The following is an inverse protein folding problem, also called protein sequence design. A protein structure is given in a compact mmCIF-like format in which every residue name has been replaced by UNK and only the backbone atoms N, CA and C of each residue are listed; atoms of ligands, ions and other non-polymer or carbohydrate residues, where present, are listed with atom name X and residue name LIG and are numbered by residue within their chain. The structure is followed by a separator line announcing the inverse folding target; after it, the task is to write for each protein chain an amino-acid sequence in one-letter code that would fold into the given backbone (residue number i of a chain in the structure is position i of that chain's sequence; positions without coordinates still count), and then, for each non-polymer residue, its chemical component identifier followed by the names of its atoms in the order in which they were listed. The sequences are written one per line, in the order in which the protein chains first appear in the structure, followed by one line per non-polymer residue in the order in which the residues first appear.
data_IF_242062279598
#
_entry.id   IF_242062279598
#
_cell.length_a   1.000
_cell.length_b   1.000
_cell.length_c   1.000
_cell.angle_alpha   90.00
_cell.angle_beta   90.00
_cell.angle_gamma   90.00
#
_symmetry.space_group_name_H-M   'P 1'
#
loop_
_entity.id
_entity.type
_entity.pdbx_description
1 polymer ?
#
# COMPACT_ATOMS: atom_id res chain seq x y z
N UNK A 1 -17.64 -19.93 9.44
CA UNK A 1 -17.36 -18.84 8.57
C UNK A 1 -16.79 -19.39 7.24
N UNK A 2 -17.44 -18.77 6.36
CA UNK A 2 -16.95 -19.21 4.49
C UNK A 2 -15.93 -18.32 4.04
N UNK A 3 -15.33 -19.32 3.29
CA UNK A 3 -13.73 -18.79 3.30
C UNK A 3 -13.49 -17.62 2.14
N UNK A 4 -12.84 -16.59 2.46
CA UNK A 4 -12.90 -15.60 0.97
C UNK A 4 -11.99 -15.94 -0.17
N UNK A 5 -11.87 -15.91 -1.36
CA UNK A 5 -10.94 -16.56 -2.32
C UNK A 5 -10.79 -15.57 -3.42
N UNK A 6 -9.64 -14.96 -3.38
CA UNK A 6 -8.79 -14.22 -4.20
C UNK A 6 -8.95 -15.01 -6.05
N UNK A 7 -9.95 -14.23 -6.47
CA UNK A 7 -10.06 -15.00 -8.14
C UNK A 7 -8.97 -14.21 -9.36
N UNK A 8 -9.07 -12.53 -8.95
CA UNK A 8 -8.47 -12.00 -9.60
C UNK A 8 -7.88 -10.61 -9.08
N UNK A 9 -6.68 -10.22 -9.45
CA UNK A 9 -6.39 -8.42 -9.37
C UNK A 9 -5.47 -8.15 -10.58
N UNK A 10 -6.05 -6.79 -10.55
CA UNK A 10 -4.86 -5.54 -11.09
C UNK A 10 -4.75 -4.58 -10.49
N UNK A 11 -3.71 -3.39 -11.25
CA UNK A 11 -3.17 -2.61 -11.07
C UNK A 11 -3.15 -1.53 -12.28
N UNK A 12 -2.88 -0.26 -12.07
CA UNK A 12 -2.32 1.07 -13.05
C UNK A 12 -1.00 0.17 -12.83
N UNK A 13 0.10 0.90 -14.01
CA UNK A 13 1.36 1.42 -14.09
C UNK A 13 0.91 2.71 -12.91
N UNK A 14 2.30 2.97 -11.76
CA UNK A 14 2.07 3.83 -10.74
C UNK A 14 2.94 5.29 -11.78
N UNK A 15 1.82 6.60 -11.92
CA UNK A 15 2.64 7.70 -12.39
C UNK A 15 2.79 8.51 -11.55
N UNK A 16 4.16 9.15 -12.23
CA UNK A 16 4.67 10.03 -11.05
C UNK A 16 3.94 11.44 -10.36
N UNK A 17 4.13 11.05 -9.18
CA UNK A 17 2.63 12.61 -8.35
C UNK A 17 3.49 13.68 -8.78
N UNK A 18 3.72 14.17 -9.85
CA UNK A 18 3.82 15.71 -10.03
C UNK A 18 3.16 16.34 -11.54
N UNK A 19 3.04 17.40 -11.26
CA UNK A 19 1.96 17.87 -12.70
C UNK A 19 2.68 17.82 -13.96
N UNK A 20 3.95 17.33 -14.33
CA UNK A 20 4.14 16.43 -15.60
C UNK A 20 4.45 15.51 -15.46
N UNK A 21 4.09 14.70 -14.82
CA UNK A 21 3.96 13.00 -14.66
C UNK A 21 3.06 12.67 -15.73
N UNK A 22 3.11 11.17 -15.90
CA UNK A 22 2.25 10.54 -17.43
C UNK A 22 0.76 10.46 -16.78
N UNK A 23 0.53 9.97 -15.56
CA UNK A 23 -0.61 9.99 -15.49
C UNK A 23 -1.55 11.53 -14.52
N UNK A 24 -0.86 12.71 -14.81
CA UNK A 24 -1.52 13.82 -14.03
C UNK A 24 -3.05 14.59 -14.93
N UNK A 25 -2.60 14.37 -16.19
CA UNK A 25 -3.96 14.51 -16.97
C UNK A 25 -5.24 13.50 -16.74
N UNK A 26 -4.86 12.47 -16.24
CA UNK A 26 -6.17 11.56 -15.52
C UNK A 26 -6.52 11.81 -14.61
N UNK A 27 -7.99 12.00 -14.74
CA UNK A 27 -8.65 12.11 -13.03
C UNK A 27 -8.49 10.96 -12.34
N UNK A 28 -8.76 11.18 -10.71
CA UNK A 28 -8.82 9.90 -9.64
C UNK A 28 -10.12 9.03 -10.37
N UNK A 29 -11.26 9.81 -11.09
CA UNK A 29 -12.06 8.95 -11.19
C UNK A 29 -11.71 7.97 -12.10
N UNK A 30 -10.99 8.20 -13.07
CA UNK A 30 -10.70 7.39 -14.68
C UNK A 30 -9.67 6.11 -14.02
N UNK A 31 -8.87 6.75 -13.34
CA UNK A 31 -7.82 5.88 -12.90
C UNK A 31 -8.89 4.33 -11.92
N UNK A 32 -9.81 5.43 -10.94
CA UNK A 32 -10.33 3.88 -10.15
C UNK A 32 -11.53 3.23 -11.31
N UNK A 33 -11.87 3.82 -12.34
CA UNK A 33 -12.44 3.17 -13.25
C UNK A 33 -11.60 1.91 -14.36
N UNK A 34 -10.37 3.13 -14.52
CA UNK A 34 -9.79 1.78 -15.04
C UNK A 34 -9.46 0.50 -14.64
N UNK A 35 -8.73 0.64 -12.85
CA UNK A 35 -8.75 -0.92 -12.01
C UNK A 35 -10.05 -1.58 -12.38
N UNK A 36 -11.02 -1.36 -11.94
CA UNK A 36 -12.70 -1.80 -11.89
C UNK A 36 -12.78 -2.16 -13.38
N UNK A 37 -12.72 -1.26 -14.66
CA UNK A 37 -13.19 -2.32 -16.29
C UNK A 37 -12.14 -3.55 -16.42
N UNK A 38 -11.07 -3.32 -15.59
CA UNK A 38 -9.85 -4.48 -15.94
C UNK A 38 -10.49 -5.68 -15.41
N UNK A 39 -10.86 -5.72 -13.87
CA UNK A 39 -11.54 -7.11 -13.10
C UNK A 39 -12.52 -7.09 -14.05
N UNK A 40 -13.45 -6.29 -14.23
CA UNK A 40 -14.41 -6.68 -15.42
C UNK A 40 -14.52 -7.54 -16.59
N UNK A 41 -13.96 -6.95 -17.43
CA UNK A 41 -13.27 -7.13 -18.87
C UNK A 41 -12.93 -8.32 -18.86
N UNK A 42 -11.73 -8.62 -18.38
CA UNK A 42 -10.99 -10.06 -18.15
C UNK A 42 -11.62 -10.90 -17.78
N UNK A 43 -12.14 -11.07 -16.85
CA UNK A 43 -13.23 -12.08 -16.30
C UNK A 43 -14.47 -12.50 -16.97
N UNK A 44 -14.84 -11.55 -17.72
CA UNK A 44 -16.04 -11.42 -18.61
C UNK A 44 -17.31 -11.54 -17.18
N UNK A 45 -17.09 -10.73 -16.29
CA UNK A 45 -17.66 -10.79 -14.94
C UNK A 45 -18.94 -9.67 -15.48
N UNK A 46 -19.92 -10.49 -15.28
CA UNK A 46 -21.68 -10.16 -14.99
C UNK A 46 -21.18 -8.89 -13.94
N UNK A 47 -22.01 -7.81 -13.78
CA UNK A 47 -21.80 -6.72 -13.30
C UNK A 47 -23.02 -7.35 -11.86
N UNK A 48 -24.26 -7.81 -12.47
CA UNK A 48 -25.12 -8.11 -11.69
C UNK A 48 -24.99 -8.74 -10.61
N UNK A 49 -23.56 -9.67 -10.43
CA UNK A 49 -23.17 -10.89 -9.61
C UNK A 49 -22.52 -10.12 -8.52
N UNK A 50 -22.11 -8.64 -8.86
CA UNK A 50 -20.91 -8.16 -8.00
C UNK A 50 -22.06 -7.43 -6.69
N UNK A 51 -21.97 -7.77 -4.98
CA UNK A 51 -22.36 -7.75 -4.24
C UNK A 51 -22.20 -5.92 -3.96
N UNK A 52 -20.94 -5.72 -3.90
CA UNK A 52 -20.38 -4.47 -3.49
C UNK A 52 -18.63 -4.30 -3.98
N UNK A 53 -18.27 -2.90 -3.93
CA UNK A 53 -16.80 -2.24 -4.35
C UNK A 53 -16.88 -1.52 -3.17
N UNK A 54 -15.36 -1.86 -2.39
CA UNK A 54 -14.44 -1.13 -1.77
C UNK A 54 -13.48 -0.60 -2.04
N UNK A 55 -13.41 0.95 -2.05
CA UNK A 55 -12.20 1.36 -2.34
C UNK A 55 -11.71 2.30 -1.45
N UNK A 56 -10.40 2.23 -1.45
CA UNK A 56 -9.37 3.07 -0.25
C UNK A 56 -8.90 4.10 -1.11
N UNK A 57 -9.44 5.07 -0.28
CA UNK A 57 -9.00 7.06 -0.82
C UNK A 57 -8.64 8.03 0.32
N UNK A 58 -7.62 7.95 0.37
CA UNK A 58 -6.77 9.04 1.61
C UNK A 58 -7.54 10.10 1.20
N UNK A 59 -7.64 11.02 0.70
CA UNK A 59 -7.84 12.34 0.28
C UNK A 59 -8.71 12.58 -0.35
N UNK A 60 -10.23 12.03 0.00
CA UNK A 60 -11.46 11.94 -0.66
C UNK A 60 -11.98 13.10 -0.74
N UNK A 61 -11.13 14.06 -1.43
CA UNK A 61 -11.64 15.52 -2.19
C UNK A 61 -11.51 16.33 -3.57
N UNK A 62 -12.70 16.96 -3.73
CA UNK A 62 -12.28 17.22 -5.09
C UNK A 62 -12.87 16.27 -5.88
N UNK A 63 -12.33 15.79 -6.51
CA UNK A 63 -12.50 14.89 -7.99
C UNK A 63 -12.16 13.69 -7.58
N UNK A 64 -11.39 13.54 -6.11
CA UNK A 64 -11.55 12.33 -5.67
C UNK A 64 -12.80 12.16 -4.59
N UNK A 65 -13.39 12.89 -4.47
CA UNK A 65 -14.78 12.87 -3.55
C UNK A 65 -15.83 12.34 -3.92
N UNK A 66 -17.18 12.26 -3.11
CA UNK A 66 -18.38 11.94 -3.48
C UNK A 66 -18.57 10.49 -3.82
N UNK A 67 -17.85 9.58 -2.73
CA UNK A 67 -17.88 7.82 -2.81
C UNK A 67 -16.89 7.63 -4.28
N UNK A 68 -15.83 7.54 -4.59
CA UNK A 68 -14.91 7.29 -5.54
C UNK A 68 -15.45 5.78 -6.26
N UNK A 69 -15.76 4.87 -5.14
CA UNK A 69 -15.50 3.69 -4.97
C UNK A 69 -17.50 3.64 -6.23
N UNK A 70 -18.40 3.94 -5.81
CA UNK A 70 -19.73 4.24 -6.28
C UNK A 70 -18.97 4.77 -7.54
N UNK A 71 -18.78 5.62 -7.57
CA UNK A 71 -18.64 6.44 -8.66
C UNK A 71 -17.54 6.01 -9.92
N UNK A 72 -16.72 5.33 -9.54
CA UNK A 72 -15.99 3.94 -10.35
C UNK A 72 -16.41 3.17 -10.58
N UNK A 73 -17.24 2.45 -9.78
CA UNK A 73 -18.16 1.67 -10.25
C UNK A 73 -18.99 1.61 -11.77
N UNK A 74 -19.67 2.89 -11.24
CA UNK A 74 -20.55 3.59 -12.80
C UNK A 74 -19.78 3.90 -13.45
N UNK A 75 -18.63 4.38 -14.17
CA UNK A 75 -17.57 4.94 -14.39
C UNK A 75 -17.02 3.92 -15.13
N UNK A 76 -17.23 2.36 -14.86
CA UNK A 76 -16.20 1.23 -15.00
C UNK A 76 -17.26 0.44 -15.94
N UNK A 77 -18.66 1.21 -15.75
CA UNK A 77 -19.54 0.02 -16.42
C UNK A 77 -20.25 -1.03 -15.46
N UNK A 78 -20.27 -1.10 -14.60
CA UNK A 78 -20.95 -2.20 -13.46
C UNK A 78 -22.26 -1.70 -13.53
N UNK A 79 -23.00 -0.37 -13.73
CA UNK A 79 -24.43 -0.31 -14.15
C UNK A 79 -25.11 0.18 -12.72
N UNK A 80 -26.45 -0.07 -12.70
CA UNK A 80 -26.89 0.83 -11.41
C UNK A 80 -26.80 0.03 -10.22
N UNK A 81 -26.86 -1.36 -9.90
CA UNK A 81 -26.84 -2.51 -9.42
C UNK A 81 -26.29 -2.90 -8.36
N UNK A 82 -24.80 -2.06 -8.40
CA UNK A 82 -23.74 -2.44 -7.80
C UNK A 82 -23.49 -1.03 -6.96
N UNK A 83 -23.28 -1.06 -5.54
CA UNK A 83 -23.10 -0.09 -4.80
C UNK A 83 -21.55 -0.04 -5.03
N UNK A 84 -21.06 0.87 -3.76
CA UNK A 84 -19.89 1.24 -3.63
C UNK A 84 -19.87 1.41 -1.91
N UNK A 85 -18.21 1.54 -0.91
CA UNK A 85 -18.30 2.24 -0.57
C UNK A 85 -16.82 2.45 -0.01
N UNK A 86 -16.30 3.79 -0.32
CA UNK A 86 -15.29 4.48 -0.03
C UNK A 86 -14.76 4.31 1.72
N UNK A 87 -13.51 3.73 2.10
CA UNK A 87 -12.58 4.48 3.02
C UNK A 87 -11.63 4.87 3.45
N UNK A 88 -10.65 4.84 4.83
CA UNK A 88 -9.71 5.59 4.86
C UNK A 88 -9.05 4.72 6.52
N UNK A 89 -8.19 4.34 5.50
CA UNK A 89 -7.11 4.09 6.82
C UNK A 89 -5.64 4.69 6.86
N UNK A 90 -5.22 5.81 5.58
CA UNK A 90 -4.19 6.00 5.02
C UNK A 90 -3.57 4.78 4.75
N UNK A 91 -2.61 5.24 4.82
CA UNK A 91 -1.47 4.36 3.79
C UNK A 91 -2.05 2.74 3.65
N UNK A 92 -2.77 2.18 4.72
CA UNK A 92 -3.77 0.60 4.38
C UNK A 92 -4.86 0.79 3.89
N UNK A 93 -5.29 1.84 3.43
CA UNK A 93 -6.97 1.55 2.70
C UNK A 93 -7.37 0.95 1.68
N UNK A 94 -5.99 0.76 0.85
CA UNK A 94 -6.20 -0.43 -0.03
C UNK A 94 -6.11 -1.71 0.37
N UNK A 95 -5.09 -2.16 1.74
CA UNK A 95 -5.53 -3.68 1.99
C UNK A 95 -6.75 -3.40 2.67
N UNK A 96 -7.18 -2.53 3.82
CA UNK A 96 -8.15 -2.53 4.21
C UNK A 96 -9.57 -2.96 3.32
N UNK A 97 -9.44 -1.90 2.65
CA UNK A 97 -10.43 -2.29 1.43
C UNK A 97 -10.92 -3.99 0.67
N UNK A 98 -9.70 -4.44 1.09
CA UNK A 98 -9.35 -6.07 0.36
C UNK A 98 -10.16 -6.78 1.18
N UNK A 99 -9.62 -6.44 2.45
CA UNK A 99 -9.72 -6.99 4.08
C UNK A 99 -11.55 -7.02 4.62
N UNK A 100 -11.90 -5.72 4.20
CA UNK A 100 -13.30 -5.78 4.39
C UNK A 100 -14.39 -6.01 3.66
N UNK A 101 -14.26 -6.44 1.97
CA UNK A 101 -14.56 -7.13 0.96
C UNK A 101 -14.36 -8.35 1.58
N UNK A 102 -13.16 -8.99 2.13
CA UNK A 102 -12.88 -10.50 2.83
C UNK A 102 -14.15 -11.00 4.00
N UNK A 103 -14.25 -9.90 4.50
CA UNK A 103 -14.64 -10.10 5.35
C UNK A 103 -16.36 -10.15 5.39
N UNK A 104 -17.26 -9.52 4.38
CA UNK A 104 -18.43 -9.60 4.08
C UNK A 104 -18.77 -10.47 2.78
N UNK A 105 -17.99 -11.35 2.64
CA UNK A 105 -17.81 -12.56 1.96
C UNK A 105 -17.65 -13.88 3.19
N UNK A 106 -16.84 -13.74 3.83
CA UNK A 106 -16.73 -14.90 5.45
C UNK A 106 -17.75 -14.57 6.18
N UNK A 107 -18.33 -13.37 6.13
CA UNK A 107 -19.73 -13.50 7.11
C UNK A 107 -21.07 -13.85 6.33
N UNK A 108 -21.21 -14.08 5.17
CA UNK A 108 -22.46 -14.94 4.45
C UNK A 108 -23.14 -13.60 3.96
N UNK A 109 -22.67 -12.67 4.57
CA UNK A 109 -23.60 -11.23 3.42
C UNK A 109 -23.57 -10.75 2.11
N UNK A 110 -22.51 -11.07 1.56
CA UNK A 110 -21.65 -10.66 -0.09
C UNK A 110 -20.86 -11.86 -0.44
N UNK A 111 -21.67 -12.53 -1.78
CA UNK A 111 -21.08 -13.95 -2.52
C UNK A 111 -19.67 -13.35 -3.51
N UNK A 112 -19.99 -12.28 -3.98
CA UNK A 112 -18.52 -11.65 -4.51
C UNK A 112 -18.15 -10.09 -4.46
N UNK A 113 -17.09 -9.43 -4.55
CA UNK A 113 -16.87 -8.37 -3.94
C UNK A 113 -15.78 -8.35 -5.11
N UNK A 114 -15.46 -6.50 -4.88
CA UNK A 114 -14.19 -5.99 -5.18
C UNK A 114 -13.93 -5.27 -4.19
N UNK A 115 -12.44 -5.66 -3.62
CA UNK A 115 -11.63 -4.97 -2.58
C UNK A 115 -10.81 -3.79 -3.51
N UNK A 116 -9.98 -2.88 -3.43
CA UNK A 116 -9.32 -1.86 -3.92
C UNK A 116 -8.87 -0.67 -3.31
N UNK A 117 -8.35 0.31 -4.27
CA UNK A 117 -8.47 1.73 -3.68
C UNK A 117 -7.42 2.60 -5.16
N UNK A 118 -7.77 3.82 -4.72
CA UNK A 118 -7.15 4.66 -5.86
C UNK A 118 -6.57 6.48 -5.21
N UNK A 119 -5.31 6.69 -5.55
CA UNK A 119 -4.84 7.75 -4.87
C UNK A 119 -3.96 8.57 -6.33
N UNK A 120 -4.19 9.71 -6.49
CA UNK A 120 -4.09 11.04 -7.75
C UNK A 120 -3.23 11.69 -6.92
N UNK A 121 -1.88 11.22 -6.31
CA UNK A 121 -1.25 12.35 -5.87
C UNK A 121 -0.62 13.79 -6.56
N UNK A 122 -0.69 13.41 -7.86
CA UNK A 122 -0.18 14.64 -8.54
C UNK A 122 -1.44 15.77 -8.62
N UNK A 123 -2.74 15.56 -7.90
CA UNK A 123 -3.66 15.89 -8.62
C UNK A 123 -4.51 16.56 -7.42
N UNK A 124 -4.48 15.43 -6.47
CA UNK A 124 -5.11 16.10 -4.27
C UNK A 124 -3.82 15.71 -4.05
N UNK A 125 -3.08 16.45 -3.40
CA UNK A 125 -1.76 16.44 -2.64
C UNK A 125 -2.41 15.92 -1.18
N UNK A 126 -1.43 15.52 -0.89
CA UNK A 126 -1.24 14.61 0.74
C UNK A 126 -2.21 15.46 2.01
N UNK A 127 -3.02 15.12 3.05
CA UNK A 127 -3.50 16.12 3.46
C UNK A 127 -4.57 17.44 3.22
N UNK A 128 -5.12 16.89 1.80
CA UNK A 128 -6.08 18.21 0.96
C UNK A 128 -7.23 17.87 1.72
N UNK A 129 -7.95 16.47 2.37
CA UNK A 129 -8.69 16.36 3.06
C UNK A 129 -9.02 16.97 4.77
N UNK A 130 -7.92 17.55 5.27
CA UNK A 130 -7.61 17.98 6.53
C UNK A 130 -6.60 17.11 7.68
N UNK A 131 -6.97 17.74 8.77
CA UNK A 131 -6.80 16.40 9.75
C UNK A 131 -7.25 16.72 10.77
N UNK A 132 -7.86 15.93 11.70
CA UNK A 132 -8.15 15.97 13.35
C UNK A 132 -6.87 16.49 14.20
N UNK A 133 -5.96 15.64 14.11
CA UNK A 133 -4.61 15.07 14.46
C UNK A 133 -4.02 16.66 14.58
N UNK A 134 -3.43 16.85 13.29
CA UNK A 134 -2.86 18.26 13.55
C UNK A 134 -3.61 19.60 13.72
N UNK A 135 -4.26 19.85 13.45
CA UNK A 135 -5.36 20.42 13.48
C UNK A 135 -5.61 20.97 14.97
N UNK A 136 -6.01 19.80 16.19
CA UNK A 136 -6.43 19.82 17.24
C UNK A 136 -5.47 20.16 18.37
N UNK A 137 -4.78 21.05 18.98
CA UNK A 137 -4.14 21.34 20.45
C UNK A 137 -4.56 19.96 21.40
N UNK A 138 -5.64 20.07 21.90
CA UNK A 138 -5.64 18.98 22.75
C UNK A 138 -6.10 17.38 22.55
N UNK A 139 -5.56 16.97 20.96
CA UNK A 139 -5.21 15.91 20.72
C UNK A 139 -3.65 16.09 20.31
N UNK A 140 -2.93 16.91 19.62
CA UNK A 140 -1.97 17.04 19.09
C UNK A 140 -0.42 17.09 20.07
N UNK A 141 -1.19 17.73 21.12
CA UNK A 141 -0.36 17.77 22.36
C UNK A 141 0.32 16.57 22.92
N UNK A 142 -0.68 15.88 23.74
CA UNK A 142 -0.59 14.68 24.24
C UNK A 142 -0.15 13.67 23.78
N UNK A 143 -0.94 13.76 22.46
CA UNK A 143 0.01 12.50 21.02
C UNK A 143 1.41 13.10 20.50
N UNK A 144 1.76 14.37 21.10
CA UNK A 144 3.34 14.19 20.49
C UNK A 144 3.54 14.62 18.61
N UNK A 145 2.22 15.03 18.34
CA UNK A 145 2.10 15.17 17.31
C UNK A 145 3.64 15.38 16.06
N UNK A 146 3.86 14.69 15.14
CA UNK A 146 5.04 15.25 14.50
C UNK A 146 4.93 14.95 12.85
N UNK A 147 5.22 15.51 11.84
CA UNK A 147 5.89 14.88 10.46
C UNK A 147 5.91 13.99 10.49
N UNK A 148 5.17 13.02 9.57
CA UNK A 148 5.56 11.27 9.43
C UNK A 148 7.73 11.09 9.22
N UNK A 149 7.85 12.23 8.35
CA UNK A 149 9.37 12.12 8.10
C UNK A 149 10.45 11.88 9.42
N UNK A 150 9.87 12.87 10.29
CA UNK A 150 10.45 13.38 11.38
C UNK A 150 10.24 11.56 12.55
N UNK A 151 9.17 11.49 12.23
CA UNK A 151 8.90 9.61 12.78
C UNK A 151 9.68 8.74 12.59
N UNK A 152 9.83 8.78 11.08
CA UNK A 152 11.04 7.98 10.19
C UNK A 152 11.89 8.09 10.92
N UNK A 153 12.86 9.63 11.09
CA UNK A 153 14.28 9.54 11.72
C UNK A 153 14.76 9.20 12.75
N UNK A 154 12.89 9.43 13.52
CA UNK A 154 12.97 8.98 15.22
C UNK A 154 13.18 7.46 15.53
N UNK A 155 12.83 6.41 14.26
CA UNK A 155 13.07 5.11 14.38
C UNK A 155 13.65 5.00 13.91
N UNK A 156 14.73 5.69 13.00
CA UNK A 156 16.01 5.32 12.72
C UNK A 156 17.45 5.50 13.77
N UNK A 157 17.37 7.08 14.83
CA UNK A 157 17.50 6.72 15.65
C UNK A 157 17.50 5.86 16.59
N UNK A 158 16.19 5.77 17.18
CA UNK A 158 16.09 4.71 18.01
C UNK A 158 16.27 3.25 18.26
N UNK A 159 16.34 2.76 16.85
CA UNK A 159 16.79 0.84 16.26
C UNK A 159 18.31 1.11 16.07
N UNK A 160 18.60 2.11 15.83
CA UNK A 160 20.81 2.66 15.13
C UNK A 160 20.55 2.44 13.87
N UNK A 161 19.68 2.63 13.34
CA UNK A 161 20.11 2.47 11.55
C UNK A 161 20.56 3.67 10.83
N UNK A 162 21.85 3.46 10.74
CA UNK A 162 22.40 4.57 9.97
C UNK A 162 21.84 4.86 8.59
N UNK A 163 22.55 5.99 8.15
CA UNK A 163 21.97 6.15 6.71
C UNK A 163 22.82 5.81 5.63
N UNK A 164 23.78 4.65 5.98
CA UNK A 164 24.38 4.02 5.01
C UNK A 164 23.18 3.13 5.13
N UNK A 165 22.67 2.41 5.71
CA UNK A 165 21.64 0.89 6.06
C UNK A 165 20.41 1.93 5.18
N UNK A 166 20.12 2.38 5.21
CA UNK A 166 18.75 3.14 4.76
C UNK A 166 18.66 3.39 3.55
N UNK A 167 20.17 3.86 2.92
CA UNK A 167 20.44 4.27 1.57
C UNK A 167 20.77 2.22 0.57
N UNK A 168 21.31 1.69 1.44
CA UNK A 168 21.46 0.71 0.82
C UNK A 168 20.37 -0.79 0.51
N UNK A 169 19.50 -0.29 1.13
CA UNK A 169 17.93 -0.45 1.33
C UNK A 169 17.27 -0.21 0.41
N UNK A 170 17.54 0.58 0.22
CA UNK A 170 16.74 2.34 -1.12
C UNK A 170 17.34 1.54 -2.57
N UNK A 171 18.83 1.34 -2.64
CA UNK A 171 19.34 0.50 -3.66
C UNK A 171 19.04 -0.78 -3.93
N UNK A 172 18.68 -1.75 -2.97
CA UNK A 172 18.42 -3.21 -3.13
C UNK A 172 16.44 -3.18 -3.82
N UNK A 173 16.04 -1.96 -3.02
CA UNK A 173 14.34 -2.07 -3.44
C UNK A 173 14.35 -1.45 -4.97
N UNK A 174 15.09 -1.01 -5.79
CA UNK A 174 15.09 -0.44 -6.91
C UNK A 174 15.86 -1.21 -7.86
N UNK A 175 16.68 -2.28 -7.32
CA UNK A 175 17.27 -3.41 -8.28
C UNK A 175 16.32 -4.69 -8.20
N UNK A 176 15.60 -4.96 -7.31
CA UNK A 176 14.52 -5.91 -7.58
C UNK A 176 13.78 -5.59 -7.62
N UNK A 177 13.29 -4.02 -8.07
CA UNK A 177 12.05 -3.49 -8.88
C UNK A 177 12.28 -3.65 -10.69
N UNK A 178 13.84 -3.10 -10.64
CA UNK A 178 14.02 -3.44 -11.97
C UNK A 178 14.26 -4.79 -12.53
N UNK A 179 14.45 -5.48 -11.98
CA UNK A 179 14.88 -7.06 -12.20
C UNK A 179 12.97 -7.63 -12.65
N UNK A 180 12.54 -7.43 -11.48
CA UNK A 180 10.79 -8.12 -12.06
C UNK A 180 10.19 -7.30 -13.08
N UNK A 181 10.55 -6.21 -13.37
CA UNK A 181 9.96 -5.30 -14.33
C UNK A 181 10.83 -5.69 -15.94
N UNK A 182 12.10 -6.18 -15.87
CA UNK A 182 12.59 -6.80 -16.96
C UNK A 182 12.32 -8.57 -16.97
N UNK A 183 12.19 -8.90 -16.21
CA UNK A 183 11.85 -10.47 -16.32
C UNK A 183 10.19 -10.46 -16.49
N UNK A 184 9.28 -9.35 -16.57
CA UNK A 184 7.61 -9.74 -16.97
C UNK A 184 7.33 -9.93 -15.95
N UNK A 185 8.01 -9.96 -14.07
CA UNK A 185 6.74 -10.45 -12.86
C UNK A 185 5.46 -9.68 -12.53
N UNK A 186 5.38 -8.56 -13.46
CA UNK A 186 4.27 -7.68 -13.39
C UNK A 186 2.89 -7.42 -14.73
N UNK A 187 3.48 -8.14 -15.42
CA UNK A 187 2.68 -8.50 -17.20
C UNK A 187 1.37 -9.05 -16.58
N UNK A 188 1.11 -9.77 -15.83
CA UNK A 188 -0.41 -10.28 -15.70
C UNK A 188 -1.33 -9.40 -15.09
N UNK A 189 -0.65 -8.50 -13.90
CA UNK A 189 -1.12 -7.66 -13.12
C UNK A 189 -1.64 -6.41 -13.54
N UNK A 190 -0.60 -5.90 -14.29
CA UNK A 190 -0.79 -4.36 -15.26
C UNK A 190 -1.93 -3.65 -15.89
N UNK A 191 -2.78 -3.25 -15.55
CA UNK A 191 -4.03 -2.39 -16.72
C UNK A 191 -3.70 -1.25 -17.19
N UNK A 192 -3.23 -0.80 -18.30
CA UNK A 192 -2.53 -0.29 -19.07
C UNK A 192 -3.85 1.03 -18.45
N UNK A 193 -3.51 2.71 -18.03
CA UNK A 193 -4.04 3.80 -18.60
C UNK A 193 -3.81 4.10 -19.68
N UNK A 194 -5.28 4.16 -20.44
CA UNK A 194 -5.22 4.58 -21.92
C UNK A 194 -5.64 6.25 -22.05
N UNK A 195 -5.51 6.70 -22.78
CA UNK A 195 -6.08 7.95 -23.66
C UNK A 195 -7.17 8.13 -23.97
N UNK A 196 -8.03 8.98 -24.56
CA UNK A 196 -9.52 9.30 -25.58
C UNK A 196 -9.15 8.36 -26.54
N UNK A 197 -8.09 7.77 -27.40
CA UNK A 197 -7.49 7.25 -28.30
C UNK A 197 -7.87 5.61 -28.28
N UNK A 198 -7.08 5.58 -26.83
CA UNK A 198 -7.01 3.77 -27.00
C UNK A 198 -5.53 3.72 -26.75
N UNK A 199 -5.19 4.39 -26.78
CA UNK A 199 -3.62 4.65 -26.53
C UNK A 199 -2.59 4.66 -25.13
N UNK A 200 -2.21 3.65 -24.90
CA UNK A 200 -1.57 4.04 -23.29
C UNK A 200 -0.51 5.16 -23.20
N UNK A 201 -1.31 5.82 -22.13
CA UNK A 201 -0.26 7.15 -21.29
C UNK A 201 0.89 6.71 -20.27
N UNK A 202 0.99 5.26 -19.97
CA UNK A 202 1.87 4.48 -19.15
C UNK A 202 1.87 3.00 -18.77
N UNK A 203 2.94 3.00 -19.38
CA UNK A 203 2.85 1.04 -19.30
C UNK A 203 3.97 0.26 -18.18
N UNK A 204 4.25 1.52 -17.86
CA UNK A 204 5.58 0.71 -16.63
C UNK A 204 5.30 1.78 -15.36
N UNK A 205 5.80 1.40 -14.27
CA UNK A 205 5.97 2.05 -13.18
C UNK A 205 7.42 3.11 -13.14
N UNK A 206 6.92 4.48 -13.10
CA UNK A 206 7.45 5.68 -13.74
C UNK A 206 8.40 6.10 -12.72
N UNK A 207 8.46 5.94 -12.01
CA UNK A 207 8.96 6.25 -10.76
C UNK A 207 10.39 5.67 -10.36
N UNK A 208 10.37 4.88 -11.15
CA UNK A 208 11.69 3.89 -10.75
C UNK A 208 13.06 4.57 -11.44
N UNK A 209 14.43 4.28 -10.57
CA UNK A 209 15.69 4.71 -10.99
C UNK A 209 16.67 3.82 -10.56
N UNK A 210 16.66 2.54 -11.75
CA UNK A 210 17.55 1.52 -11.98
C UNK A 210 18.65 1.84 -12.29
N UNK A 211 19.41 2.76 -12.14
CA UNK A 211 20.55 2.93 -12.00
C UNK A 211 21.04 3.69 -10.49
N UNK A 212 20.23 3.70 -9.99
CA UNK A 212 20.46 4.09 -7.99
C UNK A 212 21.69 3.25 -7.64
N UNK A 213 22.52 4.27 -7.38
CA UNK A 213 23.69 3.41 -6.32
C UNK A 213 24.14 4.31 -5.01
N UNK A 214 24.42 3.80 -3.94
CA UNK A 214 25.14 4.58 -2.69
C UNK A 214 25.69 5.85 -3.21
N UNK A 215 26.11 5.98 -4.04
CA UNK A 215 27.07 7.13 -4.47
C UNK A 215 25.55 8.20 -5.04
N UNK A 216 25.17 7.84 -5.74
CA UNK A 216 24.03 8.65 -6.02
C UNK A 216 22.66 9.15 -4.97
N UNK A 217 22.77 8.29 -3.86
CA UNK A 217 22.13 8.42 -3.16
C UNK A 217 22.86 9.75 -1.46
N UNK A 218 23.80 8.83 -1.47
CA UNK A 218 25.02 9.87 -0.44
C UNK A 218 25.23 10.98 -0.71
N UNK A 219 25.08 11.78 -2.12
CA UNK A 219 24.88 12.93 -2.93
C UNK A 219 23.53 13.57 -1.65
N UNK A 220 22.22 13.39 -1.92
CA UNK A 220 20.98 13.68 -1.31
C UNK A 220 20.89 14.33 0.29
N UNK A 221 20.53 15.12 0.01
CA UNK A 221 19.93 16.06 1.88
C UNK A 221 19.11 15.13 1.92
N UNK A 222 19.08 14.87 3.94
CA UNK A 222 18.27 14.64 4.65
C UNK A 222 16.95 15.77 4.39
N UNK A 223 15.54 15.10 4.07
CA UNK A 223 14.38 15.94 3.88
C UNK A 223 13.44 16.31 5.19
N UNK A 224 14.17 16.06 6.12
CA UNK A 224 13.11 16.39 7.31
C UNK A 224 14.05 16.67 8.57
N UNK A 225 15.31 17.57 8.02
CA UNK A 225 16.13 18.41 9.08
C UNK A 225 15.27 19.59 8.92
N UNK A 226 14.46 20.40 8.20
CA UNK A 226 13.68 21.71 8.43
C UNK A 226 12.86 21.73 9.14
N UNK A 227 11.47 20.32 9.29
CA UNK A 227 10.93 20.38 10.00
C UNK A 227 11.40 19.62 11.28
N UNK A 228 12.30 18.90 11.24
CA UNK A 228 12.67 18.80 13.03
C UNK A 228 13.18 19.71 13.46
N UNK A 229 14.12 19.90 12.92
CA UNK A 229 15.06 21.18 13.70
C UNK A 229 14.25 22.45 13.63
N UNK A 230 14.02 23.41 12.67
CA UNK A 230 13.32 24.63 12.68
C UNK A 230 12.17 24.62 13.06
N UNK A 231 11.83 23.65 12.70
CA UNK A 231 10.04 23.45 12.72
C UNK A 231 9.44 22.83 14.71
N UNK A 232 10.61 22.39 15.32
CA UNK A 232 11.21 22.24 16.12
C UNK A 232 10.99 20.87 16.75
N UNK A 233 10.09 19.79 15.70
CA UNK A 233 9.64 18.76 15.74
C UNK A 233 10.65 17.39 16.72
N UNK A 234 12.09 17.81 16.25
CA UNK A 234 12.68 17.01 17.41
C UNK A 234 12.91 17.01 18.77
N UNK A 235 12.37 18.14 19.35
CA UNK A 235 11.84 18.03 20.79
C UNK A 235 11.00 17.61 20.67
N UNK A 236 9.86 17.91 20.28
CA UNK A 236 8.11 16.91 20.79
C UNK A 236 8.87 15.54 20.55
N UNK A 237 9.61 14.72 19.29
CA UNK A 237 10.28 13.47 19.09
C UNK A 237 11.03 13.16 20.45
N UNK A 238 11.82 14.32 20.85
CA UNK A 238 12.83 13.70 22.31
C UNK A 238 11.46 13.99 23.18
N UNK A 239 11.11 14.43 23.41
CA UNK A 239 10.23 14.87 25.04
C UNK A 239 8.92 13.18 24.51
N UNK A 240 8.96 13.05 23.59
CA UNK A 240 8.22 11.47 23.58
C UNK A 240 9.31 10.28 23.85
N UNK A 241 10.61 10.45 23.15
CA UNK A 241 11.35 9.40 23.72
C UNK A 241 12.35 10.07 24.49
N UNK A 242 12.76 10.37 25.41
CA UNK A 242 13.57 10.69 26.68
C UNK A 242 15.14 9.98 26.58
N UNK A 243 15.14 8.99 26.16
CA UNK A 243 15.99 7.83 25.57
C UNK A 243 17.04 8.21 24.47
N UNK A 244 16.32 8.73 23.96
CA UNK A 244 17.21 9.51 22.49
C UNK A 244 17.50 11.18 22.78
N UNK A 245 18.82 11.43 22.64
CA UNK A 245 19.97 12.50 23.11
C UNK A 245 19.30 13.48 21.97
N UNK A 246 19.34 13.07 20.87
CA UNK A 246 19.26 13.65 19.46
C UNK A 246 18.59 12.56 18.43
N UNK A 247 17.60 13.75 17.10
CA UNK A 247 17.21 13.02 16.25
C UNK A 247 18.72 12.62 15.19
N UNK A 248 18.72 11.98 14.49
CA UNK A 248 19.63 11.59 13.45
C UNK A 248 19.02 11.71 12.45
N UNK A 249 19.23 13.07 11.40
CA UNK A 249 18.37 12.71 10.10
C UNK A 249 18.92 12.14 8.68
N UNK A 250 18.33 10.66 8.36
CA UNK A 250 18.98 9.88 7.33
C UNK A 250 17.84 9.98 6.12
N UNK A 251 16.57 10.00 5.87
CA UNK A 251 15.57 10.20 5.25
C UNK A 251 15.70 11.03 4.42
N UNK A 252 15.62 10.65 2.61
CA UNK A 252 15.62 11.89 1.94
C UNK A 252 14.56 11.48 1.01
N UNK A 253 14.23 11.60 -0.32
CA UNK A 253 13.18 10.98 -1.59
C UNK A 253 14.14 10.09 -1.97
N UNK A 254 15.39 9.59 -2.03
CA UNK A 254 15.74 8.35 -2.61
C UNK A 254 15.63 7.30 -1.77
N UNK A 255 15.49 7.25 -0.48
CA UNK A 255 15.51 5.89 0.85
C UNK A 255 13.48 5.92 1.55
N UNK A 256 13.19 6.94 1.02
CA UNK A 256 11.56 6.81 1.41
C UNK A 256 10.61 6.53 -0.34
N UNK A 257 9.13 6.23 0.35
CA UNK A 257 8.29 6.36 -0.78
C UNK A 257 8.08 7.49 -1.85
N UNK A 258 7.93 7.14 -2.63
CA UNK A 258 7.62 7.97 -3.91
C UNK A 258 6.33 8.60 -4.04
N UNK A 259 5.67 9.72 -4.23
CA UNK A 259 4.72 10.29 -4.06
C UNK A 259 4.17 9.88 -5.80
N UNK A 260 3.00 9.14 -5.99
CA UNK A 260 2.81 8.61 -7.83
C UNK A 260 1.23 8.31 -7.41
N UNK A 261 0.62 8.58 -8.61
CA UNK A 261 -0.51 8.04 -9.02
C UNK A 261 -0.89 7.03 -9.06
N UNK A 262 -1.97 5.99 -9.00
CA UNK A 262 -2.28 4.77 -9.27
C UNK A 262 -3.54 3.79 -8.23
N UNK A 263 -4.14 3.09 -9.33
CA UNK A 263 -5.28 2.45 -8.85
C UNK A 263 -4.94 0.88 -8.78
N UNK A 264 -6.05 -0.11 -7.89
CA UNK A 264 -6.06 -1.02 -8.22
C UNK A 264 -7.75 -1.52 -7.61
N UNK A 265 -7.54 -3.05 -8.10
CA UNK A 265 -8.63 -3.80 -7.78
C UNK A 265 -8.44 -5.21 -7.52
N UNK A 266 -9.06 -5.79 -6.51
CA UNK A 266 -8.98 -7.81 -6.07
C UNK A 266 -10.51 -7.92 -6.16
N UNK A 267 -11.15 -8.70 -6.95
CA UNK A 267 -12.05 -9.54 -6.69
C UNK A 267 -11.62 -10.85 -5.90
N UNK A 268 -13.00 -10.86 -5.39
CA UNK A 268 -12.47 -11.78 -3.52
C UNK A 268 -14.12 -12.38 -4.01
N UNK A 269 -14.30 -13.84 -3.27
CA UNK A 269 -15.60 -13.95 -3.08
C UNK A 269 -15.93 -15.26 -2.70
N UNK A 270 -17.02 -16.10 -2.07
CA UNK A 270 -17.58 -17.45 -2.07
C UNK A 270 -16.82 -18.27 -3.27
N UNK A 271 -16.44 -19.69 -2.75
CA UNK A 271 -16.06 -20.61 -3.66
C UNK A 271 -17.50 -21.00 -4.51
N UNK A 272 -18.79 -20.90 -4.01
CA UNK A 272 -19.87 -20.95 -5.13
C UNK A 272 -19.69 -19.84 -6.01
N UNK A 273 -19.90 -18.70 -5.37
CA UNK A 273 -20.02 -17.51 -5.99
C UNK A 273 -18.84 -17.37 -7.57
N UNK A 274 -17.74 -17.75 -7.24
CA UNK A 274 -16.29 -17.98 -8.29
C UNK A 274 -16.76 -18.97 -9.46
N UNK A 275 -17.46 -20.17 -8.72
CA UNK A 275 -18.19 -21.44 -9.50
C UNK A 275 -19.67 -20.99 -10.14
N UNK A 276 -20.21 -20.15 -9.75
CA UNK A 276 -21.23 -19.44 -10.54
C UNK A 276 -20.44 -18.64 -12.25
N UNK A 277 -19.76 -17.93 -11.59
CA UNK A 277 -19.22 -16.48 -12.43
C UNK A 277 -18.06 -17.21 -13.46
N UNK A 278 -17.79 -18.90 -13.31
CA UNK A 278 -16.60 -19.21 -14.15
C UNK A 278 -15.08 -19.32 -14.03
N UNK A 279 -15.24 -18.58 -12.70
CA UNK A 279 -14.12 -18.12 -11.96
C UNK A 279 -12.85 -18.87 -11.36
N UNK A 280 -11.60 -19.09 -11.13
CA UNK A 280 -10.92 -19.93 -10.80
C UNK A 280 -10.26 -19.59 -9.27
N UNK A 281 -9.88 -19.95 -8.14
CA UNK A 281 -9.47 -19.57 -7.32
C UNK A 281 -8.10 -19.20 -7.30
N UNK A 282 -7.48 -18.19 -7.15
CA UNK A 282 -5.85 -18.19 -7.07
C UNK A 282 -5.42 -18.49 -5.60
N UNK A 283 -5.97 -17.74 -4.46
CA UNK A 283 -5.30 -17.47 -3.77
C UNK A 283 -6.94 -17.46 -2.72
N UNK A 284 -6.15 -17.52 -1.36
CA UNK A 284 -7.75 -16.85 -0.25
C UNK A 284 -7.10 -16.12 0.53
N UNK A 285 -7.71 -15.54 1.48
CA UNK A 285 -7.47 -14.64 2.45
C UNK A 285 -7.97 -15.58 4.05
N UNK A 286 -6.22 -15.57 4.27
CA UNK A 286 -6.40 -17.13 5.76
C UNK A 286 -6.49 -16.30 7.17
N UNK A 287 -6.06 -14.55 7.13
CA UNK A 287 -5.97 -14.29 8.49
C UNK A 287 -5.88 -12.46 8.01
N UNK A 288 -6.62 -11.65 8.47
CA UNK A 288 -6.33 -10.22 8.76
C UNK A 288 -6.13 -9.71 9.93
N UNK A 289 -5.36 -8.55 10.27
CA UNK A 289 -5.54 -7.73 11.92
C UNK A 289 -5.27 -6.67 11.48
N UNK A 290 -6.06 -5.87 12.18
CA UNK A 290 -5.45 -4.13 12.78
C UNK A 290 -5.32 -4.11 13.75
N UNK A 291 -4.08 -2.93 14.32
CA UNK A 291 -3.82 -2.38 15.82
C UNK A 291 -3.59 -1.03 15.80
N UNK A 292 -3.65 -0.26 16.51
CA UNK A 292 -3.35 0.76 17.13
C UNK A 292 -2.12 0.51 18.01
N UNK A 293 -0.93 1.78 17.45
CA UNK A 293 0.45 1.57 18.15
C UNK A 293 0.90 2.83 18.34
N UNK A 294 2.07 3.57 18.85
CA UNK A 294 2.34 5.03 20.00
C UNK A 294 2.51 5.65 18.42
N UNK A 295 1.65 7.02 18.38
CA UNK A 295 1.20 7.88 17.55
C UNK A 295 2.64 8.69 17.10
N UNK A 296 3.24 9.17 18.24
CA UNK A 296 5.12 9.98 17.97
C UNK A 296 5.87 8.90 16.83
N UNK A 297 6.08 7.81 17.42
CA UNK A 297 7.05 7.06 16.44
C UNK A 297 6.23 6.41 15.26
N UNK A 298 5.21 6.59 15.14
CA UNK A 298 4.22 5.82 14.33
C UNK A 298 4.10 4.80 13.83
N UNK A 299 5.54 4.61 13.20
CA UNK A 299 5.96 3.57 12.03
C UNK A 299 5.94 2.37 12.69
N UNK A 300 5.90 1.75 13.85
CA UNK A 300 6.18 0.95 14.19
C UNK A 300 4.95 -0.37 14.16
N UNK A 301 3.69 -0.08 13.50
CA UNK A 301 2.90 -1.29 13.35
C UNK A 301 3.02 -1.73 12.98
N UNK A 302 3.51 -2.47 11.85
CA UNK A 302 4.08 -3.49 11.09
C UNK A 302 4.65 -4.89 11.72
N UNK A 303 5.25 -4.49 13.42
CA UNK A 303 5.49 -5.48 13.88
C UNK A 303 4.72 -6.05 14.69
N UNK A 304 3.66 -5.19 15.24
CA UNK A 304 2.52 -5.80 16.37
C UNK A 304 1.85 -6.25 15.32
N UNK A 305 1.20 -5.62 14.79
CA UNK A 305 0.15 -6.59 13.73
C UNK A 305 0.92 -7.71 13.00
N UNK A 306 1.84 -7.97 12.65
CA UNK A 306 2.11 -9.70 12.32
C UNK A 306 1.90 -9.88 13.73
N UNK A 307 2.91 -9.88 14.53
CA UNK A 307 2.42 -10.84 15.68
C UNK A 307 0.83 -11.15 15.95
N UNK A 308 0.02 -10.37 15.91
CA UNK A 308 -1.78 -10.34 15.97
C UNK A 308 -2.10 -10.98 15.05
N UNK A 309 -1.59 -10.64 14.27
CA UNK A 309 -2.01 -11.80 13.03
C UNK A 309 -1.40 -13.17 12.66
N UNK A 310 -0.91 -13.37 13.11
CA UNK A 310 0.11 -14.73 13.61
C UNK A 310 -0.51 -15.24 14.43
N UNK A 311 -0.55 -14.82 15.59
CA UNK A 311 -1.65 -15.18 16.50
C UNK A 311 -2.90 -16.02 16.13
N UNK A 312 -3.96 -14.83 15.46
CA UNK A 312 -5.21 -15.25 14.74
C UNK A 312 -5.15 -16.36 13.94
N UNK A 313 -4.09 -16.46 12.88
CA UNK A 313 -4.24 -17.51 12.15
C UNK A 313 -3.73 -18.97 12.36
N UNK A 314 -2.77 -18.64 13.57
CA UNK A 314 -2.27 -20.22 14.33
C UNK A 314 -0.94 -20.17 13.89
N UNK A 315 -0.48 -19.68 12.77
CA UNK A 315 1.24 -19.52 12.31
C UNK A 315 2.26 -18.90 13.14
N UNK A 316 3.20 -19.49 12.57
CA UNK A 316 4.54 -18.45 13.08
C UNK A 316 5.23 -17.95 12.28
N UNK A 317 6.09 -16.95 12.39
CA UNK A 317 6.78 -16.10 11.49
C UNK A 317 7.05 -16.86 10.34
N UNK A 318 7.83 -18.32 10.89
CA UNK A 318 8.49 -19.31 10.06
C UNK A 318 7.78 -20.25 9.22
N UNK A 319 6.47 -20.08 9.39
CA UNK A 319 5.37 -20.57 8.41
C UNK A 319 5.01 -19.83 6.93
N UNK A 320 5.64 -18.58 7.13
CA UNK A 320 5.34 -17.46 6.36
C UNK A 320 6.60 -17.54 5.29
N UNK A 321 5.77 -17.22 3.91
CA UNK A 321 7.34 -17.92 2.51
C UNK A 321 7.71 -16.49 2.01
N UNK A 322 6.97 -15.34 1.50
CA UNK A 322 7.12 -14.41 1.26
C UNK A 322 6.37 -13.21 2.44
N UNK A 323 6.99 -12.14 2.55
CA UNK A 323 6.06 -10.85 2.76
C UNK A 323 6.89 -9.54 1.88
N UNK A 324 5.84 -8.97 2.03
CA UNK A 324 5.12 -7.76 1.64
C UNK A 324 5.41 -6.77 2.34
N UNK A 325 6.06 -6.03 3.14
CA UNK A 325 6.19 -4.78 4.03
C UNK A 325 6.21 -3.48 3.26
N UNK A 326 5.31 -2.56 3.40
CA UNK A 326 5.22 -1.46 3.01
C UNK A 326 6.38 -0.71 2.80
N UNK A 327 7.14 -0.45 2.18
CA UNK A 327 8.57 1.17 2.27
C UNK A 327 8.13 2.13 2.44
N UNK A 328 7.40 2.89 2.92
CA UNK A 328 6.99 4.44 3.38
C UNK A 328 8.30 4.96 3.44
N UNK A 329 9.52 4.17 4.53
CA UNK A 329 10.52 4.88 4.60
C UNK A 329 11.28 3.00 4.40
N UNK A 330 12.46 3.18 4.22
CA UNK A 330 13.79 2.41 4.29
C UNK A 330 13.26 1.59 6.02
N UNK A 331 13.69 2.70 6.85
CA UNK A 331 13.79 2.74 8.64
C UNK A 331 12.65 1.29 8.55
N UNK A 332 11.67 1.49 7.94
CA UNK A 332 9.85 0.70 8.34
C UNK A 332 10.62 -0.87 8.15
N UNK A 333 11.02 -1.27 6.93
CA UNK A 333 11.41 -2.66 6.31
C UNK A 333 12.92 -2.93 7.19
N UNK A 334 13.37 -2.31 7.39
CA UNK A 334 14.90 -2.17 7.94
C UNK A 334 14.50 -3.06 9.98
N UNK A 335 13.51 -2.17 10.34
CA UNK A 335 12.94 -2.34 11.49
C UNK A 335 11.95 -3.53 11.87
N UNK A 336 11.42 -3.57 10.99
CA UNK A 336 10.90 -5.80 10.56
C UNK A 336 11.61 -6.39 10.46
N UNK A 337 12.78 -6.67 9.77
CA UNK A 337 13.48 -7.37 9.24
C UNK A 337 14.59 -7.46 11.15
N UNK A 338 14.97 -6.57 11.87
CA UNK A 338 15.39 -6.33 12.87
C UNK A 338 14.70 -7.18 14.16
N UNK A 339 12.98 -6.84 13.60
CA UNK A 339 12.40 -7.25 14.70
C UNK A 339 12.32 -9.36 15.05
N UNK A 340 12.36 -9.49 13.60
CA UNK A 340 12.18 -11.02 13.39
C UNK A 340 12.66 -11.58 12.79
N UNK A 341 14.30 -11.57 12.51
CA UNK A 341 15.18 -12.01 12.18
C UNK A 341 14.78 -13.06 10.72
N UNK A 342 13.94 -12.24 9.99
CA UNK A 342 13.58 -12.58 8.92
C UNK A 342 14.61 -12.41 7.92
N UNK A 343 14.51 -13.56 6.82
CA UNK A 343 15.52 -13.67 5.71
C UNK A 343 15.48 -12.38 4.64
N UNK A 344 16.49 -11.36 4.59
CA UNK A 344 15.85 -10.41 3.74
C UNK A 344 15.39 -10.44 1.92
N UNK A 345 15.64 -12.17 1.70
CA UNK A 345 15.42 -12.26 0.84
C UNK A 345 13.87 -13.36 0.25
N UNK A 346 13.56 -12.89 1.38
CA UNK A 346 11.86 -13.17 1.71
C UNK A 346 11.04 -12.09 1.59
N UNK A 347 11.41 -11.21 1.68
CA UNK A 347 10.94 -9.82 1.87
C UNK A 347 10.80 -8.68 0.66
N UNK A 348 9.94 -8.02 0.28
CA UNK A 348 9.89 -7.77 -0.65
C UNK A 348 10.94 -7.49 -2.25
N UNK A 349 10.75 -9.03 -2.38
CA UNK A 349 11.02 -9.64 -3.41
C UNK A 349 11.58 -8.90 -4.69
N UNK A 350 10.11 -8.19 -5.06
CA UNK A 350 10.36 -7.83 -6.50
C UNK A 350 10.12 -5.98 -6.16
N UNK A 351 10.93 -5.69 -5.49
CA UNK A 351 11.19 -4.48 -5.14
C UNK A 351 9.61 -3.74 -3.93
N UNK A 352 9.54 -2.55 -4.11
CA UNK A 352 8.21 -1.70 -3.14
C UNK A 352 8.61 -0.47 -3.49
N UNK A 353 7.84 0.67 -2.23
CA UNK A 353 7.39 1.68 -2.55
C UNK A 353 8.47 2.74 -2.60
N UNK A 354 9.96 2.20 -2.77
CA UNK A 354 11.04 3.23 -2.40
C UNK A 354 11.33 3.40 -4.04
N UNK A 355 11.08 2.20 -4.63
CA UNK A 355 11.34 2.03 -6.39
C UNK A 355 10.41 2.45 -6.88
N UNK A 356 8.66 1.85 -6.47
CA UNK A 356 7.90 1.90 -7.70
C UNK A 356 6.59 3.47 -7.34
N UNK A 357 6.83 3.31 -5.87
CA UNK A 357 5.85 4.63 -5.09
C UNK A 357 4.65 4.38 -4.61
N UNK A 358 4.18 4.90 -3.63
CA UNK A 358 2.86 4.75 -2.81
C UNK A 358 2.11 5.05 -2.97
N UNK A 359 1.05 5.15 -4.38
CA UNK A 359 -0.34 5.67 -4.35
C UNK A 359 -1.19 4.95 -2.67
N UNK A 360 -1.51 5.95 -1.84
CA UNK A 360 -2.11 5.72 -0.17
C UNK A 360 -3.18 4.56 -0.46
N UNK A 361 -3.82 5.17 -1.05
CA UNK A 361 -5.43 4.24 -1.13
C UNK A 361 -5.18 2.84 -1.79
N UNK A 362 -4.09 3.06 -2.61
CA UNK A 362 -4.08 1.71 -3.45
C UNK A 362 -3.27 0.96 -3.42
N UNK A 363 -2.23 1.23 -2.68
CA UNK A 363 -1.17 0.07 -2.58
C UNK A 363 -1.12 -0.97 -1.85
N UNK A 364 -2.11 -1.13 -0.98
CA UNK A 364 -1.95 -2.55 0.17
C UNK A 364 -2.43 -3.35 -0.99
N UNK A 365 -3.71 -3.04 -1.66
CA UNK A 365 -4.13 -3.68 -2.67
C UNK A 365 -3.04 -4.29 -3.92
N UNK A 366 -2.61 -3.40 -4.49
CA UNK A 366 -1.21 -4.19 -5.25
C UNK A 366 -0.11 -4.55 -4.46
N UNK A 367 0.23 -4.78 -3.57
CA UNK A 367 1.48 -5.42 -3.04
C UNK A 367 0.38 -6.46 -2.64
N UNK A 368 -0.82 -6.49 -2.34
CA UNK A 368 -1.56 -7.89 -2.12
C UNK A 368 -1.12 -8.51 -3.49
N UNK A 369 -1.54 -8.13 -4.42
CA UNK A 369 -1.59 -8.69 -5.65
C UNK A 369 -0.62 -9.21 -6.27
N UNK A 370 0.87 -8.42 -6.03
CA UNK A 370 2.09 -8.58 -6.01
C UNK A 370 2.79 -10.30 -5.41
N UNK A 371 1.85 -10.15 -3.92
CA UNK A 371 2.55 -11.12 -3.13
C UNK A 371 2.05 -12.54 -3.94
N UNK A 372 0.67 -12.49 -4.40
CA UNK A 372 -0.27 -13.55 -4.94
C UNK A 372 0.65 -13.49 -6.31
N UNK A 373 1.06 -12.89 -7.25
CA UNK A 373 1.55 -13.14 -8.36
C UNK A 373 2.75 -13.87 -8.18
N UNK A 374 3.91 -14.00 -7.05
CA UNK A 374 5.08 -14.02 -6.81
C UNK A 374 5.21 -15.63 -6.13
N UNK A 375 3.71 -16.11 -5.39
CA UNK A 375 3.52 -17.26 -4.57
C UNK A 375 3.50 -18.00 -5.95
N UNK A 376 2.48 -17.75 -6.76
CA UNK A 376 2.15 -18.53 -8.23
C UNK A 376 3.43 -18.88 -8.94
N UNK A 377 3.94 -17.93 -9.32
CA UNK A 377 5.57 -18.09 -9.85
C UNK A 377 6.30 -18.75 -9.54
N UNK A 378 6.90 -18.55 -8.01
CA UNK A 378 7.90 -19.47 -7.25
C UNK A 378 7.43 -20.73 -6.41
N UNK A 379 5.79 -21.27 -6.73
CA UNK A 379 5.59 -22.59 -5.95
C UNK A 379 4.91 -22.33 -4.98
N UNK A 380 5.57 -21.08 -4.03
CA UNK A 380 5.57 -20.90 -2.62
C UNK A 380 4.04 -20.91 -2.25
N UNK A 381 3.61 -21.32 -1.18
CA UNK A 381 2.17 -21.26 -0.46
C UNK A 381 1.66 -19.97 0.24
N UNK A 382 2.40 -19.22 1.32
CA UNK A 382 1.66 -18.41 1.99
C UNK A 382 2.62 -17.38 1.90
N UNK A 383 2.02 -15.78 2.02
CA UNK A 383 2.47 -14.63 2.11
C UNK A 383 1.49 -13.47 3.24
N UNK A 384 2.77 -12.65 3.50
CA UNK A 384 2.13 -11.72 5.09
C UNK A 384 2.30 -10.54 4.61
N UNK A 385 1.40 -9.70 4.29
CA UNK A 385 1.21 -8.57 3.55
C UNK A 385 0.98 -7.32 5.13
N UNK A 386 1.96 -6.37 5.23
CA UNK A 386 1.84 -5.45 6.18
C UNK A 386 2.32 -3.85 5.73
N UNK A 387 1.48 -2.25 6.56
CA UNK A 387 1.75 -1.16 6.33
C UNK A 387 1.44 -1.06 7.58
N UNK A 388 2.56 -0.14 7.62
CA UNK A 388 2.49 1.17 8.50
C UNK A 388 1.69 2.23 8.03
N UNK A 389 0.98 2.91 9.21
CA UNK A 389 0.37 3.64 8.81
C UNK A 389 0.13 4.64 10.03
N UNK A 390 -0.20 6.16 9.24
CA UNK A 390 -0.02 7.76 10.19
C UNK A 390 -0.95 7.44 11.32
N UNK A 391 -0.75 8.39 12.31
CA UNK A 391 -1.26 8.24 13.28
C UNK A 391 -1.10 7.08 14.28
N UNK A 392 0.20 6.42 13.63
CA UNK A 392 0.24 4.76 14.53
C UNK A 392 -0.65 4.01 14.53
N UNK A 393 -0.65 2.80 13.64
CA UNK A 393 -1.30 2.29 13.16
C UNK A 393 -0.75 1.22 12.53
N UNK A 394 -0.92 -0.18 12.08
CA UNK A 394 -0.56 -1.00 11.73
C UNK A 394 -2.10 -1.91 10.82
N UNK A 395 -1.64 -2.54 9.87
CA UNK A 395 -2.62 -3.60 9.27
C UNK A 395 -1.82 -4.42 8.92
N UNK A 396 -1.83 -5.96 8.96
CA UNK A 396 -1.67 -6.68 7.90
C UNK A 396 -2.42 -7.88 7.71
N UNK A 397 -2.55 -8.86 6.32
CA UNK A 397 -3.14 -9.59 5.40
C UNK A 397 -2.29 -10.85 5.54
N UNK A 398 -2.63 -12.14 5.93
CA UNK A 398 -2.22 -13.47 5.41
C UNK A 398 -2.77 -14.15 4.25
N UNK A 399 -2.30 -14.48 2.97
CA UNK A 399 -3.05 -14.90 1.90
C UNK A 399 -2.32 -16.36 1.48
N UNK A 400 -2.80 -17.27 1.01
CA UNK A 400 -2.46 -18.69 0.78
C UNK A 400 -2.89 -18.92 -0.83
N UNK A 401 -2.02 -19.21 -1.31
CA UNK A 401 -2.37 -19.73 -2.52
C UNK A 401 -2.92 -21.12 -2.36
N UNK A 402 -3.88 -21.16 -3.22
CA UNK A 402 -4.81 -22.53 -3.88
C UNK A 402 -4.56 -23.21 -5.47
#
# INVERSE_FOLDING_TARGET
MTDAFIFDHVRTPRGRGKADGSLHTVSTLRLAATALKAIKDRNHLDPHQVDDVVMGCVDPVGEAGSDIARMGALAAGYGDTVPGVQINRFCASGLDSVNFAASQVMSGQHDLTIGGGVESMSRVGIGSSGGAWPADPSLAIPTYFMPQGVSADLMATKYGFSRDDVDAYAVESQKRAATAWNEGRFKNSIAPVLDVNGLPLLERDEHMRPNADMQSLASLKPSFVIPGEQGGFDAVAIQAHPEVERIIHVHHAGNSSGIVDGAAAVLLGSREAGTRAGLKPRGRIRAFANIGSEPAIMLTGPVDVTKKVLARSGMRINDIDLFEVNEAFAAVVLRYLQAFDVDPDKVNVNGGAIAMGHPLGATGAMILGTALDELERTGKSTALITLCIGGGMGTATIIERV
#
